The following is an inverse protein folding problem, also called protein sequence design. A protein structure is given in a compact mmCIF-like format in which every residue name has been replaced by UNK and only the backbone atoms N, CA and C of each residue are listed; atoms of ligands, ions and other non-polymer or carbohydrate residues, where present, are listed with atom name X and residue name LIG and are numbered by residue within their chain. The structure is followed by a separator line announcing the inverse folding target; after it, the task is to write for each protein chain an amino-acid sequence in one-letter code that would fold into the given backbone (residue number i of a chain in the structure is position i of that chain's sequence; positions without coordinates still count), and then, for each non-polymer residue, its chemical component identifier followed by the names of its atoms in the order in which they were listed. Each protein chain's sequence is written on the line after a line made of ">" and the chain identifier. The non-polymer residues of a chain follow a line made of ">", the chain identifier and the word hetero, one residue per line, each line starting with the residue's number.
data_IF_844519504208
#
_entry.id   IF_844519504208
#
_cell.length_a   1.000
_cell.length_b   1.000
_cell.length_c   1.000
_cell.angle_alpha   90.00
_cell.angle_beta   90.00
_cell.angle_gamma   90.00
#
_symmetry.space_group_name_H-M   'P 1'
#
loop_
_entity.id
_entity.type
_entity.pdbx_description
1 polymer ?
#
# COMPACT_ATOMS: atom_id res chain seq x y z
N UNK A 1 10.19 33.17 -20.90
CA UNK A 1 11.56 32.92 -20.11
C UNK A 1 10.58 32.06 -18.78
N UNK A 2 10.12 32.91 -17.72
CA UNK A 2 9.68 32.48 -16.68
C UNK A 2 8.55 31.89 -16.21
N UNK A 3 7.37 31.66 -17.15
CA UNK A 3 6.16 30.95 -17.45
C UNK A 3 6.50 29.41 -17.87
N UNK A 4 7.36 29.08 -18.47
CA UNK A 4 8.06 27.71 -18.83
C UNK A 4 8.63 26.73 -18.01
N UNK A 5 9.43 27.59 -16.86
CA UNK A 5 10.06 27.16 -15.96
C UNK A 5 9.07 26.57 -14.98
N UNK A 6 7.67 27.74 -14.51
CA UNK A 6 6.85 27.52 -13.69
C UNK A 6 5.85 25.77 -13.97
N UNK A 7 5.57 25.60 -15.95
CA UNK A 7 4.74 24.77 -16.21
C UNK A 7 5.68 23.46 -16.46
N UNK A 8 7.02 23.27 -16.21
CA UNK A 8 7.88 22.40 -15.78
C UNK A 8 7.72 21.74 -14.53
N UNK A 9 7.84 22.88 -13.32
CA UNK A 9 7.72 22.66 -12.00
C UNK A 9 6.65 21.41 -12.08
N UNK A 10 5.53 22.16 -12.46
CA UNK A 10 3.86 21.78 -12.07
C UNK A 10 3.74 20.04 -12.86
N UNK A 11 4.46 20.15 -13.89
CA UNK A 11 4.50 18.52 -13.91
C UNK A 11 4.70 17.69 -13.49
N UNK A 12 6.27 18.10 -13.10
CA UNK A 12 6.81 16.92 -12.71
C UNK A 12 6.67 16.43 -11.06
N UNK A 13 5.99 17.85 -10.48
CA UNK A 13 5.33 17.09 -8.85
C UNK A 13 3.77 16.56 -9.26
N UNK A 14 3.44 16.09 -10.29
CA UNK A 14 1.92 15.42 -10.76
C UNK A 14 2.60 14.25 -11.13
N UNK A 15 3.91 14.04 -11.69
CA UNK A 15 4.36 12.42 -11.49
C UNK A 15 4.82 12.20 -10.26
N UNK A 16 5.52 12.83 -9.46
CA UNK A 16 5.18 12.07 -8.26
C UNK A 16 4.57 11.77 -7.38
N UNK A 17 3.49 11.71 -7.67
CA UNK A 17 2.78 11.03 -6.65
C UNK A 17 3.07 9.79 -6.16
N UNK A 18 3.05 9.60 -4.67
CA UNK A 18 3.33 8.12 -3.87
C UNK A 18 2.56 7.35 -4.43
N UNK A 19 2.52 6.20 -4.94
CA UNK A 19 1.80 5.21 -5.54
C UNK A 19 1.66 3.97 -4.47
N UNK A 20 0.62 3.96 -3.95
CA UNK A 20 0.41 2.85 -2.87
C UNK A 20 0.97 1.68 -3.43
N UNK A 21 1.92 1.02 -2.60
CA UNK A 21 2.72 0.03 -2.67
C UNK A 21 2.21 -1.39 -2.15
N UNK A 22 1.08 -0.94 -1.81
CA UNK A 22 0.09 -2.00 -1.31
C UNK A 22 -1.47 -2.06 -1.67
N UNK A 23 -1.98 -3.61 -1.74
CA UNK A 23 -3.01 -3.36 -1.93
C UNK A 23 -4.07 -4.22 -0.95
N UNK A 24 -5.27 -3.77 -0.47
CA UNK A 24 -6.12 -4.74 0.26
C UNK A 24 -6.71 -5.61 -0.56
N UNK A 25 -6.25 -7.24 -0.11
CA UNK A 25 -7.39 -8.06 -0.69
C UNK A 25 -8.80 -8.66 0.48
N UNK A 26 -9.97 -8.68 -0.57
CA UNK A 26 -10.70 -8.91 0.40
C UNK A 26 -10.69 -10.27 0.94
N UNK A 27 -11.28 -10.72 2.26
CA UNK A 27 -11.21 -11.61 2.89
C UNK A 27 -9.33 -11.70 4.51
N UNK A 28 -8.79 -11.09 3.70
CA UNK A 28 -7.50 -10.72 4.80
C UNK A 28 -7.20 -9.05 5.22
N UNK A 29 -6.64 -9.11 7.07
CA UNK A 29 -6.27 -8.28 7.11
C UNK A 29 -5.30 -7.47 7.17
N UNK A 30 -4.32 -7.99 6.11
CA UNK A 30 -3.25 -7.24 6.16
C UNK A 30 -2.95 -6.89 4.63
N UNK A 31 -2.38 -5.66 3.84
CA UNK A 31 -2.46 -4.86 2.59
C UNK A 31 -1.23 -6.09 2.26
N UNK A 32 -1.23 -6.27 0.56
CA UNK A 32 -0.37 -7.03 -0.19
C UNK A 32 0.61 -5.99 -0.82
N UNK A 33 1.98 -6.40 -1.16
CA UNK A 33 2.88 -5.91 -1.95
C UNK A 33 2.49 -6.72 -3.42
N UNK A 34 2.01 -5.55 -4.34
CA UNK A 34 1.51 -6.54 -5.87
C UNK A 34 2.79 -6.78 -6.87
N UNK A 35 4.26 -6.27 -6.28
CA UNK A 35 5.52 -6.64 -6.82
C UNK A 35 6.18 -7.48 -5.86
N UNK A 36 5.54 -8.20 -4.62
CA UNK A 36 6.13 -9.50 -4.70
C UNK A 36 5.89 -10.99 -5.09
N UNK A 37 7.04 -11.71 -5.08
CA UNK A 37 6.75 -13.20 -5.95
C UNK A 37 5.91 -13.84 -5.16
N UNK A 38 4.57 -14.22 -4.88
CA UNK A 38 4.21 -15.28 -4.16
C UNK A 38 3.98 -16.10 -4.70
N UNK A 39 4.41 -17.47 -3.29
CA UNK A 39 4.51 -18.42 -3.24
C UNK A 39 3.14 -19.31 -2.89
N UNK A 40 1.87 -18.32 -2.41
CA UNK A 40 0.64 -18.99 -2.18
C UNK A 40 -0.31 -18.23 -3.51
N UNK A 41 -1.51 -19.02 -4.10
CA UNK A 41 -2.22 -18.64 -4.44
C UNK A 41 -3.22 -16.92 -4.13
N UNK A 42 -3.50 -16.02 -5.02
CA UNK A 42 -4.28 -15.36 -4.48
C UNK A 42 -5.54 -14.80 -3.63
N UNK A 43 -5.74 -16.42 -3.39
CA UNK A 43 -6.69 -16.57 -2.19
C UNK A 43 -6.44 -17.30 -1.13
N UNK A 44 -5.02 -17.53 -1.11
CA UNK A 44 -4.65 -17.76 -0.05
C UNK A 44 -3.87 -17.13 0.66
N UNK A 45 -3.40 -16.38 2.48
CA UNK A 45 -2.43 -15.78 3.02
C UNK A 45 -1.16 -16.75 2.16
N UNK A 46 -0.47 -15.57 1.80
CA UNK A 46 1.09 -15.85 1.61
C UNK A 46 1.93 -14.74 2.75
N UNK A 47 3.27 -15.68 3.93
CA UNK A 47 3.57 -15.03 5.13
C UNK A 47 4.88 -14.11 4.23
N UNK A 48 5.03 -14.55 2.87
CA UNK A 48 6.19 -13.84 2.48
C UNK A 48 5.68 -12.28 2.19
N UNK A 49 4.73 -11.82 1.42
CA UNK A 49 3.61 -11.13 0.54
C UNK A 49 3.10 -10.35 1.53
N UNK A 50 2.34 -10.81 2.31
CA UNK A 50 1.31 -10.68 2.76
C UNK A 50 1.03 -10.07 4.43
N UNK A 51 2.13 -10.76 5.30
CA UNK A 51 2.72 -10.78 6.75
C UNK A 51 3.36 -9.21 6.51
N UNK A 52 2.41 -8.86 7.93
CA UNK A 52 3.02 -7.37 8.22
C UNK A 52 4.89 -6.92 8.74
N UNK A 53 5.05 -6.11 8.07
CA UNK A 53 6.77 -5.70 8.46
C UNK A 53 6.13 -4.95 9.70
N UNK A 54 7.05 -4.81 10.96
CA UNK A 54 7.14 -4.40 12.04
C UNK A 54 7.66 -3.14 11.51
N UNK A 55 7.04 -1.41 11.78
CA UNK A 55 7.56 -0.33 11.29
C UNK A 55 7.07 0.05 10.10
N UNK A 56 5.83 -0.94 9.24
CA UNK A 56 5.25 0.09 8.58
C UNK A 56 4.56 1.47 8.65
N UNK A 57 4.93 2.89 8.08
CA UNK A 57 4.58 4.12 8.30
C UNK A 57 3.39 4.41 7.96
N UNK A 58 2.66 4.32 9.13
CA UNK A 58 0.66 4.21 9.40
C UNK A 58 0.02 3.02 9.26
N UNK A 59 0.96 1.73 9.72
CA UNK A 59 0.47 0.45 10.09
C UNK A 59 -0.27 0.94 11.50
N UNK A 60 -1.41 1.21 11.58
CA UNK A 60 -2.97 1.06 12.63
C UNK A 60 -3.22 -0.54 12.71
N UNK A 61 -2.78 -1.27 13.60
CA UNK A 61 -3.33 -2.35 14.06
C UNK A 61 -5.61 -2.31 13.68
N UNK A 62 -6.08 -2.89 13.33
CA UNK A 62 -7.33 -2.62 13.25
C UNK A 62 -7.67 -3.21 14.73
N UNK A 63 -8.65 -1.87 15.18
CA UNK A 63 -8.68 -2.02 16.66
C UNK A 63 -9.81 -3.07 16.53
N UNK A 64 -10.09 -4.60 17.21
CA UNK A 64 -10.23 -5.30 17.79
C UNK A 64 -11.46 -4.91 18.69
N UNK A 65 -11.72 -4.04 18.53
CA UNK A 65 -13.26 -3.51 19.39
C UNK A 65 -14.32 -4.34 19.21
N UNK A 66 -14.54 -5.00 20.29
CA UNK A 66 -15.42 -6.03 20.56
C UNK A 66 -17.14 -6.17 19.75
N UNK A 67 -17.53 -6.82 18.79
CA UNK A 67 -18.45 -6.51 18.23
C UNK A 67 -18.70 -8.35 18.62
N UNK A 68 -19.71 -8.22 19.57
CA UNK A 68 -20.77 -9.30 19.91
C UNK A 68 -20.53 -9.88 20.49
N UNK A 69 -20.74 -10.43 22.25
CA UNK A 69 -21.25 -11.08 22.78
C UNK A 69 -22.49 -10.81 23.67
#
# INVERSE_FOLDING_TARGET
>A
MKTYAALLFGVAILLCTPHSRYVTLPGYAFKTDPACKRTQPISKFDRRCDYPRLGFPDFVPPIIGIVGV
#
